data_IF_018390197346
#
_entry.id   IF_018390197346
#
_cell.length_a   1.000
_cell.length_b   1.000
_cell.length_c   1.000
_cell.angle_alpha   90.00
_cell.angle_beta   90.00
_cell.angle_gamma   90.00
#
_symmetry.space_group_name_H-M   'P 1'
#
loop_
_entity.id
_entity.type
_entity.pdbx_description
1 polymer ?
#
# COMPACT_ATOMS: atom_id res chain seq x y z
N UNK A 1 23.26 -26.87 26.09
CA UNK A 1 23.31 -25.81 25.87
C UNK A 1 21.82 -25.23 26.13
N UNK A 2 21.06 -24.54 27.57
CA UNK A 2 20.17 -24.24 27.36
C UNK A 2 20.13 -23.41 26.23
N UNK A 3 19.14 -23.17 25.14
CA UNK A 3 18.33 -22.14 24.22
C UNK A 3 17.55 -21.26 25.07
N UNK A 4 17.65 -20.06 25.02
CA UNK A 4 17.23 -19.03 25.65
C UNK A 4 15.74 -19.01 25.36
N UNK A 5 14.66 -19.51 25.74
CA UNK A 5 13.29 -19.71 25.39
C UNK A 5 12.60 -18.52 24.58
N UNK A 6 13.25 -18.68 23.66
CA UNK A 6 12.57 -17.81 22.44
C UNK A 6 10.87 -18.27 22.49
N UNK A 7 10.04 -17.15 23.06
CA UNK A 7 8.56 -17.48 22.83
C UNK A 7 7.92 -15.91 21.77
N UNK A 8 8.27 -16.14 20.60
CA UNK A 8 7.91 -15.23 19.73
C UNK A 8 6.48 -15.47 19.45
N UNK A 9 5.78 -14.54 19.28
CA UNK A 9 4.35 -14.43 19.25
C UNK A 9 4.39 -13.83 17.49
N UNK A 10 4.89 -13.59 16.46
CA UNK A 10 4.81 -13.45 15.54
C UNK A 10 6.25 -13.82 14.69
N UNK A 11 5.79 -13.98 13.25
CA UNK A 11 6.91 -14.77 12.46
C UNK A 11 6.15 -14.21 11.03
N UNK A 12 7.14 -14.22 9.70
CA UNK A 12 6.95 -13.78 8.82
C UNK A 12 8.28 -14.29 7.98
N UNK A 13 7.69 -14.66 6.79
CA UNK A 13 8.99 -15.14 6.10
C UNK A 13 10.08 -13.78 5.56
N UNK A 14 11.01 -13.89 5.43
CA UNK A 14 11.80 -12.34 5.30
C UNK A 14 12.08 -11.63 3.62
N UNK A 15 11.95 -10.75 3.59
CA UNK A 15 12.19 -10.44 2.31
C UNK A 15 13.47 -10.37 2.12
N UNK A 16 14.12 -10.35 1.26
CA UNK A 16 15.67 -9.97 1.16
C UNK A 16 16.18 -8.51 0.77
N UNK A 17 16.58 -7.44 1.42
CA UNK A 17 16.56 -6.39 0.93
C UNK A 17 18.09 -5.59 1.43
N UNK A 18 18.59 -4.52 0.51
CA UNK A 18 19.56 -3.87 0.89
C UNK A 18 19.22 -2.77 1.55
N UNK A 19 17.85 -2.55 1.37
CA UNK A 19 17.27 -0.98 1.58
C UNK A 19 16.21 -0.81 2.36
N UNK A 20 15.43 -1.87 2.53
CA UNK A 20 14.21 -2.23 3.48
C UNK A 20 14.76 -2.96 4.80
N UNK A 21 14.04 -2.55 5.76
CA UNK A 21 14.10 -3.57 7.03
C UNK A 21 12.85 -4.28 7.19
N UNK A 22 12.58 -5.46 6.82
CA UNK A 22 11.55 -6.59 7.55
C UNK A 22 10.68 -5.72 8.02
N UNK A 23 8.81 -5.67 7.40
CA UNK A 23 7.97 -5.19 8.53
C UNK A 23 7.60 -6.08 9.18
N UNK A 24 7.77 -5.40 10.78
CA UNK A 24 6.94 -6.16 11.83
C UNK A 24 5.03 -6.55 11.01
N UNK A 25 5.11 -8.10 11.64
CA UNK A 25 3.56 -8.51 11.15
C UNK A 25 2.62 -7.40 11.97
N UNK A 26 2.53 -6.81 13.20
CA UNK A 26 2.27 -5.85 14.16
C UNK A 26 1.79 -4.98 13.52
N UNK A 27 2.69 -4.19 12.66
CA UNK A 27 2.51 -2.89 11.76
C UNK A 27 1.31 -2.46 10.97
N UNK A 28 0.39 -1.79 11.49
CA UNK A 28 -0.86 -1.86 10.28
C UNK A 28 -0.53 -1.42 9.02
N UNK A 29 -1.30 -1.81 7.81
CA UNK A 29 -0.71 -1.19 6.74
C UNK A 29 -1.67 0.15 6.47
N UNK A 30 -1.35 0.89 5.24
CA UNK A 30 -2.48 2.11 5.15
C UNK A 30 -3.48 2.03 4.41
N UNK A 31 -3.19 0.53 4.10
CA UNK A 31 -4.45 -0.30 2.71
C UNK A 31 -4.41 -1.47 2.44
N UNK A 32 -4.95 -2.42 2.14
CA UNK A 32 -4.62 -3.65 1.96
C UNK A 32 -5.99 -4.36 1.36
N UNK A 33 -5.72 -5.53 0.62
CA UNK A 33 -7.19 -5.87 -0.24
C UNK A 33 -6.56 -7.00 -0.86
N UNK A 34 -7.75 -7.64 -2.11
CA UNK A 34 -7.03 -8.63 -2.71
C UNK A 34 -7.24 -7.77 -4.13
N UNK A 35 -6.29 -8.19 -5.15
CA UNK A 35 -6.49 -7.46 -6.21
C UNK A 35 -7.43 -8.18 -7.11
N UNK A 36 -8.47 -6.84 -7.28
CA UNK A 36 -9.78 -7.38 -8.61
C UNK A 36 -9.21 -7.24 -9.80
N UNK A 37 -9.44 -7.46 -10.93
CA UNK A 37 -9.42 -7.46 -12.45
C UNK A 37 -7.92 -8.01 -12.95
N UNK A 38 -7.41 -8.65 -13.71
CA UNK A 38 -6.30 -8.42 -14.29
C UNK A 38 -5.53 -7.31 -15.32
N UNK A 39 -4.73 -7.22 -15.90
CA UNK A 39 -4.97 -6.53 -17.23
C UNK A 39 -4.53 -4.88 -16.94
N UNK A 40 -3.99 -4.33 -15.85
CA UNK A 40 -2.86 -3.21 -16.69
C UNK A 40 -1.58 -3.40 -16.31
N UNK A 41 -0.76 -3.60 -17.28
CA UNK A 41 0.66 -3.74 -16.96
C UNK A 41 1.17 -2.78 -16.05
N UNK A 42 1.57 -3.30 -14.89
CA UNK A 42 2.41 -2.58 -13.73
C UNK A 42 1.55 -1.48 -12.66
N UNK A 43 0.47 -2.12 -12.81
CA UNK A 43 -0.65 -1.93 -12.01
C UNK A 43 -1.33 -2.54 -10.82
N UNK A 44 -2.05 -2.06 -9.78
CA UNK A 44 -2.96 -3.04 -8.57
C UNK A 44 -3.89 -2.23 -9.24
N UNK A 45 -5.12 -3.04 -9.12
CA UNK A 45 -7.10 -2.15 -8.82
C UNK A 45 -7.21 -3.19 -7.98
N UNK A 46 -7.81 -1.54 -7.00
CA UNK A 46 -8.57 -2.62 -5.67
C UNK A 46 -10.07 -1.73 -5.78
N UNK A 47 -11.00 -1.86 -6.07
CA UNK A 47 -12.28 -1.55 -5.92
C UNK A 47 -13.14 -1.23 -4.91
N UNK A 48 -12.37 -2.11 -4.07
CA UNK A 48 -13.39 -1.78 -2.73
C UNK A 48 -12.63 -0.59 -1.95
N UNK A 49 -11.63 -0.61 -2.18
CA UNK A 49 -11.05 0.75 -1.89
C UNK A 49 -12.10 2.34 -2.06
N UNK A 50 -12.73 2.12 -2.79
CA UNK A 50 -13.77 3.22 -3.43
C UNK A 50 -14.54 2.94 -4.26
N UNK A 51 -15.89 3.08 -3.96
CA UNK A 51 -16.98 2.80 -5.49
C UNK A 51 -17.69 4.06 -6.17
N UNK A 52 -17.44 3.97 -7.19
CA UNK A 52 -17.67 4.92 -8.00
C UNK A 52 -19.54 4.68 -7.74
N UNK A 53 -20.07 6.63 -7.32
CA UNK A 53 -21.38 6.48 -7.19
C UNK A 53 -22.31 6.99 -8.05
N UNK A 54 -21.61 8.07 -9.07
CA UNK A 54 -21.64 8.73 -9.90
C UNK A 54 -21.32 9.67 -10.66
N UNK A 55 -21.26 9.82 -12.02
CA UNK A 55 -20.28 10.58 -12.89
C UNK A 55 -21.29 11.22 -13.63
N UNK A 56 -20.80 12.88 -14.13
CA UNK A 56 -21.23 13.90 -14.97
C UNK A 56 -20.79 14.17 -15.77
N UNK A 57 -21.43 15.77 -16.27
CA UNK A 57 -20.74 17.09 -16.65
C UNK A 57 -21.69 17.96 -16.46
N UNK A 58 -20.65 18.91 -15.37
CA UNK A 58 -21.63 20.02 -14.99
C UNK A 58 -22.70 20.72 -15.72
N UNK A 59 -23.62 21.56 -15.62
CA UNK A 59 -24.17 22.57 -16.46
C UNK A 59 -25.23 23.48 -15.65
N UNK A 60 -24.80 24.04 -14.61
CA UNK A 60 -25.66 24.80 -13.78
C UNK A 60 -23.84 26.23 -13.92
N UNK A 61 -23.07 25.79 -14.30
CA UNK A 61 -21.82 26.59 -14.71
C UNK A 61 -20.68 26.60 -13.72
N UNK A 62 -19.81 27.57 -13.46
CA UNK A 62 -18.61 27.81 -12.50
C UNK A 62 -19.20 28.55 -10.78
N UNK A 63 -19.72 28.01 -10.26
CA UNK A 63 -19.78 28.54 -8.51
C UNK A 63 -18.44 28.20 -7.91
N UNK A 64 -18.03 28.92 -7.39
CA UNK A 64 -16.93 28.65 -5.98
C UNK A 64 -17.24 27.39 -5.03
N UNK A 65 -16.43 26.52 -5.38
CA UNK A 65 -16.76 25.44 -4.52
C UNK A 65 -17.81 24.53 -4.73
N UNK A 66 -18.05 24.74 -5.74
CA UNK A 66 -19.94 24.30 -6.09
C UNK A 66 -19.77 23.03 -7.17
N UNK A 67 -20.21 22.06 -7.17
CA UNK A 67 -20.54 21.19 -8.44
C UNK A 67 -21.99 21.37 -8.39
N UNK A 68 -22.56 21.93 -9.33
CA UNK A 68 -23.74 21.94 -9.72
C UNK A 68 -23.95 21.32 -11.63
N UNK A 69 -24.87 20.11 -11.41
CA UNK A 69 -25.50 19.52 -12.50
C UNK A 69 -26.67 19.07 -12.42
N UNK A 70 -27.47 20.04 -13.08
CA UNK A 70 -29.15 19.95 -12.93
C UNK A 70 -30.04 19.01 -13.53
N UNK A 71 -29.11 18.14 -14.33
CA UNK A 71 -29.76 16.50 -14.97
C UNK A 71 -29.27 15.42 -13.57
N UNK A 72 -28.79 15.76 -12.64
CA UNK A 72 -27.99 14.60 -11.87
C UNK A 72 -29.23 14.88 -10.67
N UNK A 73 -29.08 13.85 -9.79
CA UNK A 73 -29.62 13.22 -8.49
C UNK A 73 -28.40 12.50 -7.26
N UNK A 74 -28.26 13.54 -6.81
CA UNK A 74 -26.94 13.08 -5.48
C UNK A 74 -27.95 12.86 -4.30
N UNK A 75 -28.95 12.65 -4.25
CA UNK A 75 -29.42 12.16 -2.88
C UNK A 75 -30.77 10.92 -3.18
N UNK A 76 -30.58 10.48 -4.27
CA UNK A 76 -31.09 8.76 -4.43
C UNK A 76 -30.09 7.90 -4.54
N UNK A 77 -30.20 6.26 -4.17
CA UNK A 77 -29.74 5.59 -4.03
C UNK A 77 -28.67 5.15 -4.87
N UNK A 78 -27.50 4.80 -5.10
CA UNK A 78 -26.28 5.34 -4.19
C UNK A 78 -26.18 6.57 -3.78
N UNK A 79 -26.86 7.24 -2.84
CA UNK A 79 -26.63 8.74 -2.90
C UNK A 79 -25.26 9.48 -2.04
N UNK A 80 -24.96 10.41 -2.18
CA UNK A 80 -23.43 11.00 -1.99
C UNK A 80 -23.70 11.41 -0.86
N UNK A 81 -22.52 10.88 -0.06
CA UNK A 81 -22.85 11.65 1.42
C UNK A 81 -21.22 12.81 2.05
N UNK A 82 -21.52 13.55 2.76
CA UNK A 82 -20.69 14.13 2.89
C UNK A 82 -19.37 13.53 3.64
N UNK A 83 -18.24 14.09 3.05
CA UNK A 83 -16.51 12.97 2.80
C UNK A 83 -16.51 12.37 1.52
N UNK A 84 -17.31 12.19 0.76
CA UNK A 84 -16.95 11.81 -0.56
C UNK A 84 -16.20 12.27 -1.46
N UNK A 85 -15.48 11.78 -2.22
CA UNK A 85 -14.53 12.36 -3.30
C UNK A 85 -14.92 12.69 -4.49
N UNK A 86 -14.97 13.72 -5.34
CA UNK A 86 -15.26 14.25 -6.63
C UNK A 86 -13.64 14.35 -7.22
N UNK A 87 -13.87 13.36 -8.20
CA UNK A 87 -12.64 13.87 -9.16
C UNK A 87 -13.41 15.24 -10.57
N UNK A 88 -12.61 15.94 -10.76
CA UNK A 88 -12.41 16.55 -11.82
C UNK A 88 -11.70 16.02 -13.28
N UNK A 89 -12.83 14.99 -14.05
CA UNK A 89 -11.82 14.44 -14.86
C UNK A 89 -11.37 15.14 -16.17
N UNK A 90 -11.88 16.54 -16.17
CA UNK A 90 -10.57 17.07 -17.51
C UNK A 90 -8.99 17.67 -16.86
N UNK A 91 -8.89 17.76 -15.69
CA UNK A 91 -7.78 18.44 -14.95
C UNK A 91 -7.24 17.55 -14.08
N UNK A 92 -7.95 16.47 -13.92
CA UNK A 92 -7.58 15.40 -12.09
C UNK A 92 -7.25 16.41 -10.89
N UNK A 93 -7.98 17.48 -11.03
CA UNK A 93 -8.31 17.89 -9.32
C UNK A 93 -9.55 17.57 -8.85
N UNK A 94 -9.15 17.52 -7.21
CA UNK A 94 -9.94 16.24 -6.31
C UNK A 94 -10.32 17.64 -5.03
N UNK A 95 -11.85 17.07 -5.16
CA UNK A 95 -12.49 18.04 -3.89
C UNK A 95 -13.07 16.60 -2.74
N UNK A 96 -13.32 17.24 -1.73
CA UNK A 96 -14.21 16.36 -0.76
C UNK A 96 -15.52 17.28 -0.91
N UNK A 97 -17.08 15.67 -0.43
CA UNK A 97 -17.99 16.66 -0.25
C UNK A 97 -18.33 17.70 1.16
N UNK A 98 -18.36 18.90 1.19
CA UNK A 98 -19.07 19.12 2.57
C UNK A 98 -19.90 19.55 2.95
N UNK A 99 -20.86 19.62 1.57
CA UNK A 99 -22.53 19.63 2.09
C UNK A 99 -23.06 19.34 0.88
N UNK A 100 -24.23 18.78 1.13
CA UNK A 100 -25.62 18.20 -0.13
C UNK A 100 -26.48 19.58 0.16
N UNK A 101 -26.78 20.31 -0.94
CA UNK A 101 -27.30 21.57 -1.12
C UNK A 101 -28.78 21.08 -1.02
N UNK A 102 -28.94 20.33 -2.54
CA UNK A 102 -29.78 19.85 -3.20
C UNK A 102 -29.71 18.27 -3.88
N UNK A 103 -30.26 18.00 -4.56
CA UNK A 103 -30.53 16.92 -5.23
C UNK A 103 -29.40 17.26 -6.58
N UNK A 104 -28.95 18.54 -6.95
CA UNK A 104 -28.35 18.68 -8.46
C UNK A 104 -27.00 19.68 -7.83
N UNK A 105 -26.91 19.57 -6.34
CA UNK A 105 -25.67 20.73 -5.54
C UNK A 105 -24.95 20.40 -4.80
N UNK A 106 -23.67 20.33 -4.36
CA UNK A 106 -22.50 19.99 -3.82
C UNK A 106 -21.82 21.27 -3.50
N UNK A 107 -21.75 21.21 -2.39
CA UNK A 107 -20.61 21.73 -1.78
C UNK A 107 -19.30 21.28 -2.06
N UNK A 108 -18.07 21.94 -2.32
CA UNK A 108 -16.50 21.16 -2.02
C UNK A 108 -15.89 21.84 -1.02
N UNK A 109 -14.58 21.27 -1.07
CA UNK A 109 -13.76 22.26 0.47
C UNK A 109 -12.63 22.90 -1.04
N UNK A 110 -12.87 22.56 -2.02
CA UNK A 110 -11.92 23.20 -2.92
C UNK A 110 -12.50 23.37 -4.06
N UNK A 111 -12.28 24.67 -4.76
CA UNK A 111 -13.10 24.89 -6.53
C UNK A 111 -12.15 23.84 -7.46
N UNK A 112 -13.40 23.21 -7.89
CA UNK A 112 -12.29 22.34 -9.12
C UNK A 112 -13.33 22.40 -10.28
N UNK A 113 -14.46 22.91 -9.97
CA UNK A 113 -15.10 23.01 -11.16
C UNK A 113 -15.32 24.72 -11.49
N UNK A 114 -14.34 25.13 -12.14
CA UNK A 114 -13.83 26.99 -12.36
C UNK A 114 -14.40 27.09 -14.05
N UNK A 115 -14.69 25.91 -14.67
CA UNK A 115 -14.91 25.67 -16.15
C UNK A 115 -15.92 25.75 -16.17
N UNK A 116 -16.88 25.82 -17.72
CA UNK A 116 -18.27 25.43 -17.66
C UNK A 116 -18.28 24.00 -18.86
N UNK A 117 -18.62 23.08 -18.34
CA UNK A 117 -19.23 21.27 -18.81
C UNK A 117 -17.83 20.80 -18.40
N UNK A 118 -17.57 21.10 -17.06
CA UNK A 118 -16.47 19.98 -16.78
C UNK A 118 -16.88 18.22 -16.34
N UNK A 119 -16.43 17.54 -16.61
CA UNK A 119 -16.45 16.16 -16.53
C UNK A 119 -16.11 15.43 -14.87
N UNK A 120 -17.04 15.24 -13.93
CA UNK A 120 -17.03 14.85 -12.72
C UNK A 120 -16.95 13.09 -12.83
N UNK A 121 -16.77 12.52 -11.74
CA UNK A 121 -16.87 11.06 -11.09
C UNK A 121 -16.45 11.41 -9.25
N UNK A 122 -17.49 10.93 -8.36
CA UNK A 122 -18.13 10.89 -7.27
C UNK A 122 -17.63 9.44 -6.74
N UNK A 123 -17.02 9.30 -5.67
CA UNK A 123 -16.32 8.11 -5.40
C UNK A 123 -16.82 8.18 -3.53
N UNK A 124 -17.25 7.00 -3.22
CA UNK A 124 -17.63 6.57 -2.04
C UNK A 124 -16.16 7.03 -1.00
N UNK A 125 -16.06 7.96 -0.57
CA UNK A 125 -14.68 8.21 0.79
C UNK A 125 -13.42 8.50 -0.65
N UNK A 126 -12.10 8.45 0.28
CA UNK A 126 -10.74 9.08 -0.25
C UNK A 126 -10.38 7.60 -1.63
N UNK A 127 -10.53 6.64 -1.25
CA UNK A 127 -10.18 5.63 -2.05
C UNK A 127 -8.66 5.38 -1.73
N UNK A 128 -7.46 5.58 -2.85
CA UNK A 128 -6.11 4.89 -2.54
C UNK A 128 -5.71 6.71 -1.96
N UNK A 129 -6.13 7.55 -2.66
CA UNK A 129 -5.60 8.96 -2.39
C UNK A 129 -5.21 9.72 -0.83
N UNK A 130 -6.16 9.06 -0.14
CA UNK A 130 -6.24 9.17 1.15
C UNK A 130 -5.68 8.18 2.09
N UNK A 131 -4.91 7.33 1.27
CA UNK A 131 -4.20 6.18 2.46
C UNK A 131 -2.78 5.78 1.89
N UNK A 132 -2.47 5.85 0.60
CA UNK A 132 -1.49 6.08 0.08
C UNK A 132 -0.74 6.85 -0.70
N UNK A 133 0.49 6.91 -0.85
CA UNK A 133 1.74 7.98 -1.06
C UNK A 133 2.34 8.03 -2.13
N UNK A 134 2.52 8.11 -3.40
CA UNK A 134 3.77 7.88 -4.10
C UNK A 134 5.38 7.88 -3.57
N UNK A 135 5.69 6.54 -3.70
CA UNK A 135 6.85 6.38 -3.26
C UNK A 135 6.67 5.10 -1.89
N UNK A 136 5.46 5.12 -1.40
CA UNK A 136 5.15 4.21 -0.37
C UNK A 136 5.13 2.69 -1.29
N UNK A 137 5.37 1.51 -0.21
CA UNK A 137 5.90 0.24 -0.57
C UNK A 137 4.40 -0.64 -0.29
N UNK A 138 4.02 -1.27 -1.47
CA UNK A 138 3.95 -2.53 -1.18
C UNK A 138 3.49 -4.02 -1.38
N UNK A 139 3.31 -4.33 -0.39
CA UNK A 139 3.68 -5.86 -0.75
C UNK A 139 2.59 -6.51 -1.29
N UNK A 140 3.15 -7.58 -2.09
CA UNK A 140 2.43 -8.72 -2.49
C UNK A 140 2.50 -10.06 -1.60
N UNK A 141 1.50 -10.36 -1.24
CA UNK A 141 1.79 -11.42 -0.02
C UNK A 141 1.91 -12.82 -0.66
N UNK A 142 1.47 -12.99 -2.43
CA UNK A 142 1.55 -14.12 -2.72
C UNK A 142 3.59 -14.27 -2.98
N UNK A 143 4.00 -13.39 -3.30
CA UNK A 143 5.15 -13.53 -4.29
C UNK A 143 6.55 -13.15 -3.05
N UNK A 144 5.87 -12.54 -1.67
CA UNK A 144 6.57 -12.04 -0.52
C UNK A 144 7.29 -11.03 -1.47
N UNK A 145 7.14 -10.76 -1.94
CA UNK A 145 8.08 -8.91 -2.61
C UNK A 145 7.69 -7.65 -2.20
N UNK A 146 8.19 -6.54 -2.18
CA UNK A 146 7.63 -5.07 -2.01
C UNK A 146 7.88 -4.42 -3.34
N UNK A 147 7.11 -3.05 -3.31
CA UNK A 147 7.32 -2.78 -5.11
C UNK A 147 6.93 -1.24 -4.15
N UNK A 148 7.82 -0.43 -4.73
CA UNK A 148 7.37 1.19 -4.49
C UNK A 148 6.17 1.46 -5.68
N UNK A 149 5.11 2.85 -4.98
CA UNK A 149 4.26 2.83 -5.98
C UNK A 149 4.70 4.26 -6.77
N UNK A 150 4.51 4.28 -8.05
CA UNK A 150 4.82 5.73 -8.83
C UNK A 150 3.53 6.42 -9.11
N UNK A 151 2.35 6.19 -9.11
CA UNK A 151 0.96 6.71 -9.51
C UNK A 151 0.10 6.53 -8.76
N UNK A 152 -0.68 6.79 -8.14
CA UNK A 152 -1.76 7.07 -8.01
C UNK A 152 -3.65 7.08 -8.14
N UNK A 153 -4.27 6.71 -8.80
CA UNK A 153 -5.60 6.76 -8.44
C UNK A 153 -6.35 6.61 -7.49
N UNK A 154 -7.62 6.54 -7.40
CA UNK A 154 -8.56 6.35 -6.77
C UNK A 154 -8.32 5.13 -6.50
N UNK A 155 -8.80 3.80 -6.88
CA UNK A 155 -9.18 2.75 -7.16
C UNK A 155 -7.86 1.51 -7.55
N UNK A 156 -6.43 2.73 -8.11
CA UNK A 156 -5.50 2.42 -8.51
C UNK A 156 -4.02 2.87 -8.14
N UNK A 157 -3.16 1.41 -8.11
CA UNK A 157 -1.56 2.25 -7.87
C UNK A 157 -0.95 1.40 -9.06
N UNK A 158 0.39 2.30 -9.47
CA UNK A 158 0.98 2.11 -10.25
C UNK A 158 1.75 1.96 -9.79
N UNK A 159 3.24 1.23 -10.63
CA UNK A 159 4.71 0.84 -10.00
C UNK A 159 5.63 0.87 -11.72
N UNK A 160 6.97 0.56 -11.34
CA UNK A 160 7.80 0.51 -12.07
C UNK A 160 7.62 -0.75 -12.93
N UNK A 161 7.22 -1.89 -12.15
CA UNK A 161 7.41 -2.87 -13.04
C UNK A 161 6.27 -3.99 -13.14
N UNK A 162 5.46 -4.99 -13.03
CA UNK A 162 4.54 -5.68 -12.81
C UNK A 162 4.46 -6.63 -11.57
N UNK A 163 4.43 -6.09 -10.71
CA UNK A 163 4.57 -6.51 -9.00
C UNK A 163 3.58 -7.39 -8.89
N UNK A 164 2.37 -7.21 -9.62
CA UNK A 164 0.49 -7.64 -9.23
C UNK A 164 0.36 -8.63 -10.72
N UNK A 165 0.52 -9.42 -11.16
CA UNK A 165 0.48 -9.83 -12.83
C UNK A 165 -0.81 -10.69 -13.15
N UNK A 166 -1.44 -11.10 -11.50
CA UNK A 166 -2.70 -11.85 -11.43
C UNK A 166 -3.60 -11.54 -10.97
N UNK A 167 -5.10 -11.63 -10.87
CA UNK A 167 -6.43 -11.34 -10.11
C UNK A 167 -6.00 -12.19 -9.15
N UNK A 168 -6.87 -11.91 -7.97
CA UNK A 168 -6.33 -12.79 -6.70
C UNK A 168 -5.77 -12.46 -5.20
N UNK A 169 -4.47 -11.57 -5.89
CA UNK A 169 -3.29 -11.52 -5.40
C UNK A 169 -3.83 -10.71 -3.79
N UNK A 170 -3.17 -11.18 -2.90
CA UNK A 170 -3.44 -10.11 -1.70
C UNK A 170 -2.01 -9.26 -1.12
N UNK A 171 -2.86 -8.46 -0.96
CA UNK A 171 -1.73 -7.13 -0.94
C UNK A 171 -1.79 -6.17 0.55
N UNK A 172 -0.77 -5.53 0.73
CA UNK A 172 -0.45 -4.77 2.02
C UNK A 172 0.19 -3.24 1.53
N UNK A 173 -0.47 -2.18 1.58
CA UNK A 173 0.41 -1.07 1.48
C UNK A 173 0.61 -0.64 3.36
N UNK A 174 2.21 -0.15 2.80
CA UNK A 174 2.74 0.44 3.80
C UNK A 174 3.81 2.11 3.47
N UNK A 175 3.54 2.64 4.49
CA UNK A 175 4.46 3.88 3.93
C UNK A 175 5.30 3.76 3.27
N UNK A 176 7.19 4.77 3.53
CA UNK A 176 8.09 5.12 2.27
C UNK A 176 8.92 4.13 3.06
N UNK A 177 9.42 3.84 2.08
CA UNK A 177 11.15 2.91 2.94
C UNK A 177 11.74 4.06 4.32
N UNK A 178 11.80 4.78 4.11
CA UNK A 178 12.42 5.78 5.58
C UNK A 178 11.28 5.07 6.49
N UNK A 179 10.36 5.05 6.59
CA UNK A 179 9.17 5.25 7.64
C UNK A 179 9.36 3.21 8.16
N UNK A 180 9.38 2.56 7.05
CA UNK A 180 10.06 1.43 7.65
C UNK A 180 11.32 0.95 8.11
N UNK A 181 12.45 2.13 7.68
CA UNK A 181 13.63 1.48 8.13
C UNK A 181 13.58 2.28 9.68
N UNK A 182 12.63 3.54 9.78
CA UNK A 182 12.69 3.72 11.57
C UNK A 182 11.49 3.32 12.63
N UNK A 183 10.53 2.27 11.93
CA UNK A 183 9.64 1.48 12.65
C UNK A 183 10.15 0.53 12.58
N UNK A 184 11.36 -0.62 12.46
CA UNK A 184 12.06 -1.83 12.76
C UNK A 184 11.71 -2.10 13.72
N UNK A 185 11.85 -3.31 14.14
CA UNK A 185 11.55 -3.64 15.54
C UNK A 185 12.20 -5.18 15.45
N UNK A 186 13.14 -5.15 16.49
CA UNK A 186 14.06 -6.32 15.97
C UNK A 186 13.76 -7.83 16.54
N UNK A 187 14.19 -8.77 15.40
CA UNK A 187 13.67 -10.08 15.54
C UNK A 187 14.58 -11.02 15.46
N UNK A 188 14.87 -12.44 15.88
CA UNK A 188 15.25 -13.36 15.74
C UNK A 188 15.21 -14.22 14.17
N UNK A 189 16.21 -14.52 13.79
CA UNK A 189 16.91 -15.12 12.25
C UNK A 189 16.28 -16.86 12.24
N UNK A 190 15.52 -17.52 11.86
CA UNK A 190 15.79 -18.84 11.27
C UNK A 190 15.85 -19.37 9.54
N UNK A 191 16.71 -19.91 9.35
CA UNK A 191 17.03 -20.30 8.55
C UNK A 191 16.84 -22.12 8.20
N UNK A 192 15.84 -21.84 6.80
CA UNK A 192 15.00 -23.16 6.60
C UNK A 192 15.66 -23.76 5.26
N UNK A 193 16.45 -23.21 4.35
CA UNK A 193 16.92 -23.28 3.22
C UNK A 193 18.16 -22.78 2.65
N UNK A 194 18.60 -23.18 1.58
CA UNK A 194 19.69 -23.09 0.73
C UNK A 194 20.56 -24.00 -0.06
N UNK A 195 21.92 -23.51 -0.38
CA UNK A 195 22.88 -24.86 -0.39
C UNK A 195 23.03 -25.43 0.82
N UNK A 196 23.37 -26.60 0.69
CA UNK A 196 24.14 -27.10 2.15
C UNK A 196 24.88 -26.26 3.09
N UNK A 197 24.34 -25.59 4.08
CA UNK A 197 24.92 -24.25 4.71
C UNK A 197 25.13 -23.23 3.73
N UNK A 198 24.63 -22.64 4.15
CA UNK A 198 24.97 -21.27 3.69
C UNK A 198 24.71 -19.47 4.03
N UNK A 199 25.71 -18.73 3.62
CA UNK A 199 25.78 -17.74 4.37
C UNK A 199 24.21 -16.79 4.03
N UNK A 200 24.99 -15.99 5.44
CA UNK A 200 23.27 -15.20 5.78
C UNK A 200 24.21 -13.66 6.11
N UNK A 201 23.62 -12.53 5.67
CA UNK A 201 24.49 -10.94 6.06
C UNK A 201 23.28 -10.70 7.02
N UNK A 202 23.43 -10.27 7.91
CA UNK A 202 22.09 -9.29 8.70
C UNK A 202 22.99 -8.28 9.27
N UNK A 203 22.16 -7.58 9.56
CA UNK A 203 22.63 -6.34 10.54
C UNK A 203 21.86 -6.95 11.99
N UNK A 204 22.73 -6.22 12.92
CA UNK A 204 22.08 -6.61 14.27
C UNK A 204 21.07 -5.64 14.96
N UNK A 205 20.94 -5.78 15.93
CA UNK A 205 20.23 -4.67 16.65
C UNK A 205 20.78 -3.36 17.64
N UNK A 206 22.15 -4.13 17.30
CA UNK A 206 23.29 -2.64 17.47
C UNK A 206 23.39 -2.43 16.12
N UNK A 207 22.87 -2.66 14.86
CA UNK A 207 23.49 -1.79 13.86
C UNK A 207 24.50 -2.46 13.45
N UNK A 208 25.18 -3.52 13.74
CA UNK A 208 26.60 -3.78 13.11
C UNK A 208 26.21 -5.30 12.18
N UNK A 209 26.93 -4.82 10.97
CA UNK A 209 26.68 -5.80 9.48
C UNK A 209 27.49 -6.84 9.39
N UNK A 210 27.10 -7.85 9.73
CA UNK A 210 27.91 -9.30 10.00
C UNK A 210 27.29 -10.13 8.49
N UNK A 211 28.09 -11.05 8.14
CA UNK A 211 28.01 -12.60 7.98
C UNK A 211 28.41 -13.69 8.56
N UNK A 212 27.07 -14.50 8.70
CA UNK A 212 27.34 -15.89 9.28
C UNK A 212 27.76 -17.24 8.09
N UNK A 213 29.03 -16.78 7.96
CA UNK A 213 28.72 -17.74 6.77
C UNK A 213 29.02 -19.35 7.00
N UNK A 214 28.48 -19.68 6.03
CA UNK A 214 28.65 -21.48 5.84
C UNK A 214 27.19 -22.12 7.37
N UNK A 215 26.16 -20.99 7.49
CA UNK A 215 25.16 -21.44 8.17
C UNK A 215 24.32 -22.37 8.30
N UNK A 216 23.89 -23.21 9.09
CA UNK A 216 23.35 -24.91 8.92
C UNK A 216 21.84 -24.31 8.98
N UNK A 217 20.98 -25.02 7.97
CA UNK A 217 19.59 -25.41 7.66
C UNK A 217 19.13 -26.05 8.80
N UNK A 218 17.90 -25.26 8.97
CA UNK A 218 17.21 -25.40 10.76
C UNK A 218 17.68 -24.74 11.66
N UNK A 219 18.80 -24.11 11.48
CA UNK A 219 19.31 -23.14 12.57
C UNK A 219 18.67 -21.72 12.96
N UNK A 220 18.60 -21.28 14.28
CA UNK A 220 18.39 -19.83 14.33
C UNK A 220 19.48 -19.06 15.16
N UNK A 221 19.98 -17.84 14.26
CA UNK A 221 21.00 -17.03 14.65
C UNK A 221 20.67 -16.64 15.92
N UNK A 222 21.86 -16.92 16.62
CA UNK A 222 22.18 -16.26 18.64
C UNK A 222 22.22 -15.04 18.78
N UNK A 223 21.63 -13.96 17.28
CA UNK A 223 21.58 -12.51 17.72
C UNK A 223 20.33 -11.91 17.49
N UNK A 224 19.80 -10.99 17.84
CA UNK A 224 18.54 -10.05 17.47
C UNK A 224 18.95 -9.07 16.24
N UNK A 225 18.24 -9.34 14.79
CA UNK A 225 18.54 -8.62 13.97
C UNK A 225 17.73 -7.44 13.52
N UNK A 226 17.59 -6.54 13.20
CA UNK A 226 16.98 -5.30 12.11
C UNK A 226 16.90 -5.56 10.58
N UNK A 227 17.55 -6.35 9.85
CA UNK A 227 17.77 -6.79 8.71
C UNK A 227 18.34 -8.05 8.07
N UNK A 228 17.89 -8.67 7.21
CA UNK A 228 18.57 -9.79 6.29
C UNK A 228 18.80 -8.77 4.67
N UNK A 229 19.92 -9.32 4.26
CA UNK A 229 20.56 -8.58 3.39
C UNK A 229 20.57 -9.80 2.06
N UNK A 230 19.69 -8.54 1.17
CA UNK A 230 19.70 -9.72 -0.06
C UNK A 230 21.51 -9.48 -0.67
N UNK A 231 22.00 -8.37 -0.54
CA UNK A 231 23.90 -8.93 -0.91
C UNK A 231 24.63 -9.22 0.05
N UNK A 232 24.75 -10.27 -0.14
CA UNK A 232 26.00 -11.23 0.67
C UNK A 232 25.16 -12.91 1.01
N UNK A 233 23.50 -13.06 1.21
CA UNK A 233 23.18 -14.01 1.49
C UNK A 233 22.54 -14.98 0.42
N UNK A 234 23.09 -16.34 0.75
CA UNK A 234 22.88 -17.07 0.17
C UNK A 234 21.65 -18.45 0.53
N UNK A 235 21.77 -17.85 1.47
CA UNK A 235 20.39 -19.06 2.64
C UNK A 235 19.06 -18.36 1.92
N UNK A 236 17.89 -19.20 1.84
CA UNK A 236 16.39 -19.08 1.83
C UNK A 236 15.65 -19.59 2.44
N UNK A 237 14.02 -19.69 2.32
CA UNK A 237 13.40 -19.67 3.16
C UNK A 237 13.51 -18.86 4.72
N UNK A 238 13.81 -18.33 4.74
CA UNK A 238 14.44 -16.94 6.08
C UNK A 238 13.20 -16.96 6.67
N UNK A 239 13.05 -16.88 8.10
CA UNK A 239 12.05 -16.17 8.74
C UNK A 239 11.99 -15.50 9.65
N UNK A 240 11.83 -14.41 9.93
CA UNK A 240 11.79 -13.38 11.27
C UNK A 240 11.21 -14.04 12.17
N UNK A 241 11.28 -14.06 13.37
CA UNK A 241 10.65 -13.88 14.85
C UNK A 241 10.61 -13.16 15.56
N UNK A 242 9.39 -12.24 15.86
CA UNK A 242 8.93 -11.69 16.78
C UNK A 242 8.35 -11.83 18.45
#
# INVERSE_FOLDING_TARGET
>A
MAYQKLQPTQALNVILSDTINPVSPSRPGNAGGTTVAPDVTNKLTYLDVASVLTTGVIDGGPTANKLIDTTADFTTAPAVEVGDTVINTVDDTLALVTAIDDATTLTLDTDIMDTASEGYAIYSGEGFRGKVSVGDLVLNETANTLTAVTAITQTQLSFGSDAFPTVGVKFKAYGSVAQMNSETEAFVVYVGGGAANADIKVTTASGTEIVFGNFPLGGFLPVQCLRVWSAGTASTNIVALW
#
